data_IF_057213542395
#
_entry.id   IF_057213542395
#
_cell.length_a   1.000
_cell.length_b   1.000
_cell.length_c   1.000
_cell.angle_alpha   90.00
_cell.angle_beta   90.00
_cell.angle_gamma   90.00
#
_symmetry.space_group_name_H-M   'P 1'
#
loop_
_entity.id
_entity.type
_entity.pdbx_description
1 polymer ?
2 non-polymer ?
3 water ?
#
# COMPACT_ATOMS: atom_id res chain seq x y z
N UNK A 1 -7.25 -2.14 -9.16
CA UNK A 1 -6.12 -2.61 -8.37
C UNK A 1 -4.92 -1.69 -8.55
N UNK A 2 -4.27 -1.79 -9.73
CA UNK A 2 -3.13 -0.94 -10.11
C UNK A 2 -3.63 0.50 -10.32
N UNK A 3 -4.90 0.65 -10.76
CA UNK A 3 -5.59 1.91 -11.01
C UNK A 3 -5.82 2.62 -9.66
N UNK A 4 -6.18 1.84 -8.62
CA UNK A 4 -6.43 2.31 -7.26
C UNK A 4 -5.14 2.82 -6.60
N UNK A 5 -4.00 2.12 -6.85
CA UNK A 5 -2.70 2.49 -6.33
C UNK A 5 -2.23 3.80 -6.95
N UNK A 6 -2.48 3.98 -8.26
CA UNK A 6 -2.13 5.20 -9.01
C UNK A 6 -2.90 6.41 -8.46
N UNK A 7 -4.19 6.21 -8.10
CA UNK A 7 -5.02 7.26 -7.51
C UNK A 7 -4.56 7.58 -6.07
N UNK A 8 -3.95 6.59 -5.32
CA UNK A 8 -3.37 6.87 -3.98
C UNK A 8 -2.12 7.77 -4.15
N UNK A 9 -1.28 7.40 -5.13
CA UNK A 9 -0.06 8.09 -5.49
C UNK A 9 -0.36 9.51 -5.97
N UNK A 10 -1.48 9.70 -6.71
CA UNK A 10 -1.92 11.02 -7.19
C UNK A 10 -2.45 11.88 -6.04
N UNK A 11 -3.23 11.28 -5.12
CA UNK A 11 -3.80 11.96 -3.97
C UNK A 11 -2.70 12.48 -3.03
N UNK A 12 -1.66 11.68 -2.74
CA UNK A 12 -0.55 12.09 -1.86
C UNK A 12 0.29 13.21 -2.50
N UNK A 13 0.60 13.05 -3.79
CA UNK A 13 1.33 14.02 -4.60
C UNK A 13 0.63 15.39 -4.56
N UNK A 14 -0.72 15.41 -4.68
CA UNK A 14 -1.52 16.64 -4.64
C UNK A 14 -1.51 17.25 -3.24
N UNK A 15 -1.56 16.41 -2.19
CA UNK A 15 -1.50 16.84 -0.79
C UNK A 15 -0.15 17.49 -0.44
N UNK A 16 0.96 16.86 -0.86
CA UNK A 16 2.31 17.36 -0.60
C UNK A 16 2.51 18.74 -1.27
N UNK A 17 2.20 18.83 -2.59
CA UNK A 17 2.30 20.05 -3.38
C UNK A 17 1.48 21.18 -2.72
N UNK A 18 0.22 20.88 -2.32
CA UNK A 18 -0.67 21.84 -1.65
C UNK A 18 -0.04 22.33 -0.33
N UNK A 19 0.59 21.44 0.46
CA UNK A 19 1.23 21.82 1.73
C UNK A 19 2.45 22.72 1.53
N UNK A 20 3.29 22.40 0.54
CA UNK A 20 4.51 23.16 0.27
C UNK A 20 4.23 24.48 -0.46
N UNK A 21 3.11 24.58 -1.21
CA UNK A 21 2.65 25.80 -1.89
C UNK A 21 2.19 26.82 -0.83
N UNK A 22 1.44 26.35 0.18
CA UNK A 22 0.88 27.18 1.26
C UNK A 22 1.95 27.79 2.19
N UNK A 23 3.21 27.28 2.18
CA UNK A 23 4.28 27.81 3.02
C UNK A 23 5.07 28.93 2.32
N UNK A 24 5.77 29.75 3.13
CA UNK A 24 6.57 30.88 2.66
C UNK A 24 7.80 30.44 1.85
N UNK A 25 8.73 29.70 2.47
CA UNK A 25 9.96 29.26 1.81
C UNK A 25 10.29 27.78 2.15
N UNK A 26 9.32 26.91 1.88
CA UNK A 26 9.43 25.46 2.08
C UNK A 26 9.36 24.99 3.52
N UNK A 27 9.56 23.68 3.71
CA UNK A 27 9.56 22.99 4.99
C UNK A 27 10.69 21.97 5.04
N UNK A 28 11.23 21.70 6.24
CA UNK A 28 12.21 20.65 6.41
C UNK A 28 11.47 19.30 6.32
N UNK A 29 12.14 18.16 6.03
CA UNK A 29 11.41 16.88 6.01
C UNK A 29 10.62 16.61 7.31
N UNK A 30 11.19 16.99 8.48
CA UNK A 30 10.56 16.85 9.80
C UNK A 30 9.33 17.75 9.94
N UNK A 31 9.41 19.01 9.45
CA UNK A 31 8.30 19.97 9.48
C UNK A 31 7.15 19.52 8.57
N UNK A 32 7.47 18.89 7.41
CA UNK A 32 6.48 18.39 6.46
C UNK A 32 5.64 17.21 7.06
N UNK A 33 6.28 16.25 7.74
CA UNK A 33 5.48 15.16 8.31
C UNK A 33 4.59 15.66 9.44
N UNK A 34 5.04 16.72 10.19
CA UNK A 34 4.28 17.32 11.28
C UNK A 34 3.06 18.02 10.69
N UNK A 35 3.30 18.88 9.70
CA UNK A 35 2.31 19.67 8.97
C UNK A 35 1.29 18.79 8.24
N UNK A 36 1.75 17.67 7.66
CA UNK A 36 0.87 16.75 6.95
C UNK A 36 -0.16 16.16 7.92
N UNK A 37 0.29 15.70 9.11
CA UNK A 37 -0.61 15.15 10.12
C UNK A 37 -1.62 16.20 10.57
N UNK A 38 -1.13 17.42 10.82
CA UNK A 38 -1.97 18.50 11.29
C UNK A 38 -2.99 18.95 10.25
N UNK A 39 -2.57 19.13 9.00
CA UNK A 39 -3.47 19.67 8.00
C UNK A 39 -4.29 18.65 7.25
N UNK A 40 -3.77 17.43 7.02
CA UNK A 40 -4.50 16.34 6.34
C UNK A 40 -5.32 15.51 7.37
N UNK A 41 -4.85 15.42 8.61
CA UNK A 41 -5.54 14.69 9.66
C UNK A 41 -5.16 13.23 9.75
N UNK A 42 -4.06 12.86 9.06
CA UNK A 42 -3.53 11.50 9.01
C UNK A 42 -2.02 11.63 8.92
N UNK A 43 -1.31 10.56 9.33
CA UNK A 43 0.16 10.55 9.22
C UNK A 43 0.53 10.27 7.77
N UNK A 44 1.76 10.67 7.34
CA UNK A 44 2.27 10.36 6.00
C UNK A 44 2.15 8.82 5.79
N UNK A 45 1.59 8.37 4.66
CA UNK A 45 1.37 6.92 4.50
C UNK A 45 2.66 6.22 4.06
N UNK A 46 3.71 6.35 4.89
CA UNK A 46 5.06 5.87 4.60
C UNK A 46 5.11 4.36 4.47
N UNK A 47 4.79 3.63 5.54
CA UNK A 47 4.84 2.18 5.63
C UNK A 47 4.03 1.46 4.56
N UNK A 48 2.77 1.87 4.35
CA UNK A 48 1.86 1.25 3.37
C UNK A 48 2.36 1.42 1.92
N UNK A 49 3.11 2.50 1.65
CA UNK A 49 3.64 2.77 0.31
C UNK A 49 5.11 2.32 0.14
N UNK A 50 5.65 1.68 1.18
CA UNK A 50 7.00 1.12 1.20
C UNK A 50 8.12 2.09 1.46
N UNK A 51 7.84 3.22 2.15
CA UNK A 51 8.85 4.19 2.52
C UNK A 51 9.22 4.06 3.99
N UNK A 52 10.49 4.32 4.33
CA UNK A 52 10.99 4.25 5.70
C UNK A 52 11.05 5.64 6.33
N UNK A 53 10.91 6.69 5.49
CA UNK A 53 10.99 8.08 5.92
C UNK A 53 10.39 9.02 4.89
N UNK A 54 10.26 10.28 5.27
CA UNK A 54 9.76 11.37 4.43
C UNK A 54 10.70 11.64 3.26
N UNK A 55 12.03 11.63 3.51
CA UNK A 55 13.04 11.80 2.47
C UNK A 55 12.89 10.79 1.36
N UNK A 56 12.70 9.51 1.72
CA UNK A 56 12.46 8.41 0.78
C UNK A 56 11.23 8.70 -0.08
N UNK A 57 10.15 9.18 0.55
CA UNK A 57 8.91 9.55 -0.12
C UNK A 57 9.11 10.71 -1.14
N UNK A 58 9.70 11.83 -0.68
CA UNK A 58 9.89 13.02 -1.50
C UNK A 58 10.88 12.78 -2.64
N UNK A 59 11.89 11.88 -2.44
CA UNK A 59 12.85 11.55 -3.51
C UNK A 59 12.19 10.71 -4.61
N UNK A 60 11.04 10.08 -4.29
CA UNK A 60 10.25 9.29 -5.22
C UNK A 60 9.25 10.17 -6.01
N UNK A 61 9.19 11.49 -5.69
CA UNK A 61 8.38 12.49 -6.41
C UNK A 61 9.27 13.73 -6.76
N UNK A 62 10.29 13.57 -7.63
CA UNK A 62 11.15 14.72 -7.98
C UNK A 62 10.48 15.75 -8.91
N UNK A 63 9.29 15.40 -9.43
CA UNK A 63 8.47 16.24 -10.30
C UNK A 63 7.53 17.12 -9.45
N UNK A 64 7.40 16.78 -8.14
CA UNK A 64 6.55 17.49 -7.17
C UNK A 64 7.37 18.31 -6.17
N UNK A 65 8.44 17.71 -5.62
CA UNK A 65 9.26 18.32 -4.56
C UNK A 65 10.68 18.61 -5.02
N UNK A 66 11.17 19.82 -4.70
CA UNK A 66 12.53 20.26 -4.96
C UNK A 66 13.28 20.18 -3.63
N UNK A 67 14.40 19.47 -3.62
CA UNK A 67 15.26 19.28 -2.44
C UNK A 67 16.29 20.41 -2.45
N UNK A 68 16.11 21.39 -1.56
CA UNK A 68 16.94 22.59 -1.46
C UNK A 68 17.82 22.56 -0.20
N UNK A 69 19.06 23.13 -0.24
CA UNK A 69 19.90 23.12 0.98
C UNK A 69 19.47 24.14 2.05
N UNK A 70 20.28 24.22 3.10
CA UNK A 70 20.13 25.12 4.23
C UNK A 70 21.42 25.18 5.03
N UNK A 71 21.35 25.70 6.25
CA UNK A 71 22.52 25.80 7.12
C UNK A 71 22.93 24.41 7.62
N UNK A 72 24.22 24.13 7.53
CA UNK A 72 24.80 22.86 7.95
C UNK A 72 24.35 21.62 7.20
N UNK A 73 24.06 21.80 5.92
CA UNK A 73 23.60 20.72 5.05
C UNK A 73 22.16 20.30 5.27
N UNK A 74 21.40 21.10 6.05
CA UNK A 74 19.98 20.84 6.32
C UNK A 74 19.19 21.00 5.03
N UNK A 75 18.11 20.23 4.93
CA UNK A 75 17.26 20.16 3.76
C UNK A 75 15.97 20.95 3.97
N UNK A 76 15.60 21.74 2.97
CA UNK A 76 14.34 22.48 2.91
C UNK A 76 13.65 21.94 1.66
N UNK A 77 12.40 21.50 1.79
CA UNK A 77 11.60 20.94 0.71
C UNK A 77 10.66 22.00 0.18
N UNK A 78 10.65 22.18 -1.14
CA UNK A 78 9.82 23.19 -1.80
C UNK A 78 8.98 22.56 -2.92
N UNK A 79 7.79 23.13 -3.17
CA UNK A 79 6.88 22.70 -4.23
C UNK A 79 7.43 23.17 -5.58
N UNK A 80 7.16 22.41 -6.65
CA UNK A 80 7.61 22.74 -8.00
C UNK A 80 6.45 23.39 -8.78
N UNK B 1 -8.07 8.40 0.05
CA UNK B 1 -6.90 7.88 0.77
C UNK B 1 -7.23 6.57 1.44
N UNK B 2 -8.01 6.64 2.54
CA UNK B 2 -8.46 5.47 3.30
C UNK B 2 -9.59 4.77 2.53
N UNK B 3 -10.36 5.57 1.75
CA UNK B 3 -11.46 5.09 0.90
C UNK B 3 -10.89 4.24 -0.25
N UNK B 4 -9.75 4.68 -0.81
CA UNK B 4 -9.02 4.03 -1.89
C UNK B 4 -8.44 2.68 -1.43
N UNK B 5 -7.93 2.62 -0.17
CA UNK B 5 -7.37 1.41 0.42
C UNK B 5 -8.48 0.37 0.64
N UNK B 6 -9.67 0.82 1.10
CA UNK B 6 -10.84 -0.02 1.33
C UNK B 6 -11.31 -0.65 0.02
N UNK B 7 -11.24 0.14 -1.05
CA UNK B 7 -11.57 -0.27 -2.41
C UNK B 7 -10.57 -1.33 -2.93
N UNK B 8 -9.27 -1.24 -2.53
CA UNK B 8 -8.25 -2.23 -2.90
C UNK B 8 -8.58 -3.56 -2.20
N UNK B 9 -8.90 -3.50 -0.90
CA UNK B 9 -9.28 -4.66 -0.07
C UNK B 9 -10.51 -5.43 -0.65
N UNK B 10 -11.54 -4.69 -1.11
CA UNK B 10 -12.76 -5.30 -1.67
C UNK B 10 -12.48 -5.93 -3.06
N UNK B 11 -11.63 -5.30 -3.88
CA UNK B 11 -11.22 -5.84 -5.19
C UNK B 11 -10.42 -7.15 -5.00
N UNK B 12 -9.59 -7.19 -3.95
CA UNK B 12 -8.74 -8.33 -3.61
C UNK B 12 -9.57 -9.53 -3.18
N UNK B 13 -10.59 -9.32 -2.34
CA UNK B 13 -11.50 -10.36 -1.86
C UNK B 13 -12.16 -11.07 -3.05
N UNK B 14 -12.58 -10.30 -4.08
CA UNK B 14 -13.21 -10.84 -5.29
C UNK B 14 -12.20 -11.63 -6.12
N UNK B 15 -10.96 -11.12 -6.21
CA UNK B 15 -9.84 -11.77 -6.93
C UNK B 15 -9.46 -13.12 -6.30
N UNK B 16 -9.31 -13.15 -4.98
CA UNK B 16 -8.94 -14.35 -4.23
C UNK B 16 -9.99 -15.43 -4.41
N UNK B 17 -11.28 -15.10 -4.18
CA UNK B 17 -12.42 -16.01 -4.32
C UNK B 17 -12.46 -16.59 -5.74
N UNK B 18 -12.31 -15.73 -6.76
CA UNK B 18 -12.28 -16.14 -8.17
C UNK B 18 -11.10 -17.10 -8.47
N UNK B 19 -9.91 -16.86 -7.87
CA UNK B 19 -8.74 -17.74 -8.05
C UNK B 19 -8.95 -19.11 -7.42
N UNK B 20 -9.49 -19.15 -6.19
CA UNK B 20 -9.70 -20.39 -5.45
C UNK B 20 -10.89 -21.20 -5.97
N UNK B 21 -11.88 -20.52 -6.61
CA UNK B 21 -13.04 -21.16 -7.24
C UNK B 21 -12.56 -21.93 -8.49
N UNK B 22 -11.69 -21.29 -9.29
CA UNK B 22 -11.16 -21.85 -10.55
C UNK B 22 -10.25 -23.10 -10.35
N UNK B 23 -9.75 -23.35 -9.12
CA UNK B 23 -8.89 -24.51 -8.85
C UNK B 23 -9.71 -25.74 -8.44
N UNK B 24 -9.08 -26.93 -8.59
CA UNK B 24 -9.68 -28.23 -8.29
C UNK B 24 -9.94 -28.42 -6.78
N UNK B 25 -8.88 -28.42 -5.95
CA UNK B 25 -9.04 -28.61 -4.51
C UNK B 25 -8.13 -27.64 -3.71
N UNK B 26 -8.32 -26.35 -3.96
CA UNK B 26 -7.60 -25.27 -3.31
C UNK B 26 -6.16 -25.08 -3.71
N UNK B 27 -5.48 -24.15 -3.01
CA UNK B 27 -4.05 -23.81 -3.19
C UNK B 27 -3.39 -23.61 -1.83
N UNK B 28 -2.09 -23.89 -1.73
CA UNK B 28 -1.32 -23.59 -0.52
C UNK B 28 -1.12 -22.05 -0.47
N UNK B 29 -0.83 -21.43 0.69
CA UNK B 29 -0.58 -19.97 0.69
C UNK B 29 0.49 -19.54 -0.32
N UNK B 30 1.56 -20.36 -0.48
CA UNK B 30 2.67 -20.12 -1.42
C UNK B 30 2.20 -20.23 -2.88
N UNK B 31 1.33 -21.23 -3.19
CA UNK B 31 0.75 -21.40 -4.54
C UNK B 31 -0.19 -20.26 -4.90
N UNK B 32 -0.96 -19.73 -3.92
CA UNK B 32 -1.90 -18.62 -4.11
C UNK B 32 -1.13 -17.32 -4.47
N UNK B 33 0.03 -17.08 -3.83
CA UNK B 33 0.94 -15.98 -4.08
C UNK B 33 1.39 -15.99 -5.55
N UNK B 34 1.91 -17.14 -5.99
CA UNK B 34 2.43 -17.43 -7.31
C UNK B 34 1.35 -17.32 -8.39
N UNK B 35 0.15 -17.90 -8.14
CA UNK B 35 -1.01 -17.86 -9.04
C UNK B 35 -1.63 -16.47 -9.15
N UNK B 36 -1.68 -15.72 -8.05
CA UNK B 36 -2.21 -14.37 -8.05
C UNK B 36 -1.33 -13.48 -8.95
N UNK B 37 0.02 -13.55 -8.80
CA UNK B 37 0.95 -12.78 -9.60
C UNK B 37 0.80 -13.15 -11.09
N UNK B 38 0.71 -14.44 -11.38
CA UNK B 38 0.59 -14.91 -12.74
C UNK B 38 -0.72 -14.53 -13.38
N UNK B 39 -1.84 -14.71 -12.69
CA UNK B 39 -3.15 -14.49 -13.30
C UNK B 39 -3.65 -13.06 -13.21
N UNK B 40 -3.33 -12.31 -12.12
CA UNK B 40 -3.73 -10.91 -11.93
C UNK B 40 -2.68 -9.96 -12.57
N UNK B 41 -1.42 -10.38 -12.61
CA UNK B 41 -0.35 -9.57 -13.19
C UNK B 41 0.31 -8.62 -12.20
N UNK B 42 0.04 -8.82 -10.90
CA UNK B 42 0.57 -8.01 -9.81
C UNK B 42 0.75 -8.93 -8.63
N UNK B 43 1.62 -8.54 -7.69
CA UNK B 43 1.83 -9.28 -6.46
C UNK B 43 0.68 -8.97 -5.52
N UNK B 44 0.42 -9.87 -4.54
CA UNK B 44 -0.58 -9.63 -3.50
C UNK B 44 -0.28 -8.26 -2.83
N UNK B 45 -1.29 -7.40 -2.67
CA UNK B 45 -1.05 -6.06 -2.10
C UNK B 45 -0.97 -6.11 -0.57
N UNK B 46 0.01 -6.86 -0.07
CA UNK B 46 0.19 -7.13 1.36
C UNK B 46 0.51 -5.87 2.15
N UNK B 47 1.63 -5.20 1.84
CA UNK B 47 2.12 -4.00 2.52
C UNK B 47 1.10 -2.85 2.55
N UNK B 48 0.48 -2.50 1.41
CA UNK B 48 -0.49 -1.41 1.32
C UNK B 48 -1.76 -1.67 2.15
N UNK B 49 -2.09 -2.94 2.42
CA UNK B 49 -3.25 -3.30 3.22
C UNK B 49 -2.88 -3.63 4.69
N UNK B 50 -1.59 -3.49 5.03
CA UNK B 50 -1.06 -3.71 6.37
C UNK B 50 -0.77 -5.15 6.75
N UNK B 51 -0.54 -6.04 5.75
CA UNK B 51 -0.19 -7.46 5.98
C UNK B 51 1.29 -7.73 5.76
N UNK B 52 1.85 -8.67 6.54
CA UNK B 52 3.26 -9.08 6.45
C UNK B 52 3.40 -10.35 5.64
N UNK B 53 2.28 -11.03 5.35
CA UNK B 53 2.26 -12.31 4.61
C UNK B 53 0.86 -12.65 4.12
N UNK B 54 0.78 -13.71 3.29
CA UNK B 54 -0.45 -14.26 2.71
C UNK B 54 -1.35 -14.80 3.82
N UNK B 55 -0.79 -15.53 4.81
CA UNK B 55 -1.55 -16.08 5.92
C UNK B 55 -2.24 -14.99 6.72
N UNK B 56 -1.55 -13.89 6.99
CA UNK B 56 -2.11 -12.73 7.66
C UNK B 56 -3.33 -12.20 6.87
N UNK B 57 -3.19 -12.09 5.54
CA UNK B 57 -4.24 -11.64 4.63
C UNK B 57 -5.47 -12.55 4.66
N UNK B 58 -5.27 -13.86 4.44
CA UNK B 58 -6.38 -14.82 4.34
C UNK B 58 -7.09 -15.00 5.67
N UNK B 59 -6.36 -14.86 6.81
CA UNK B 59 -6.98 -14.98 8.14
C UNK B 59 -7.88 -13.77 8.44
N UNK B 60 -7.65 -12.65 7.71
CA UNK B 60 -8.45 -11.44 7.83
C UNK B 60 -9.69 -11.47 6.93
N UNK B 61 -9.84 -12.54 6.12
CA UNK B 61 -11.01 -12.77 5.26
C UNK B 61 -11.54 -14.21 5.50
N UNK B 62 -12.05 -14.54 6.74
CA UNK B 62 -12.56 -15.90 6.99
C UNK B 62 -13.90 -16.20 6.32
N UNK B 63 -14.54 -15.17 5.76
CA UNK B 63 -15.81 -15.25 5.03
C UNK B 63 -15.57 -15.55 3.55
N UNK B 64 -14.30 -15.42 3.10
CA UNK B 64 -13.87 -15.63 1.71
C UNK B 64 -13.05 -16.92 1.58
N UNK B 65 -12.07 -17.13 2.50
CA UNK B 65 -11.12 -18.26 2.44
C UNK B 65 -11.30 -19.22 3.63
N UNK B 66 -11.32 -20.52 3.31
CA UNK B 66 -11.35 -21.59 4.30
C UNK B 66 -9.91 -22.11 4.42
N UNK B 67 -9.42 -22.24 5.65
CA UNK B 67 -8.09 -22.75 5.96
C UNK B 67 -8.23 -24.26 6.27
N UNK B 68 -7.70 -25.11 5.38
CA UNK B 68 -7.79 -26.57 5.50
C UNK B 68 -6.44 -27.16 5.88
N UNK B 69 -6.31 -27.68 7.12
CA UNK B 69 -5.02 -28.27 7.53
C UNK B 69 -4.82 -29.65 6.91
N UNK B 70 -3.60 -29.89 6.45
CA UNK B 70 -3.21 -31.14 5.81
C UNK B 70 -2.10 -31.82 6.57
N UNK B 71 -1.44 -32.76 5.87
CA UNK B 71 -0.33 -33.58 6.37
C UNK B 71 0.92 -32.75 6.54
N UNK B 72 1.62 -32.98 7.64
CA UNK B 72 2.86 -32.26 7.98
C UNK B 72 2.68 -30.79 8.27
N UNK B 73 1.49 -30.39 8.75
CA UNK B 73 1.15 -29.00 9.06
C UNK B 73 0.88 -28.14 7.85
N UNK B 74 0.75 -28.76 6.65
CA UNK B 74 0.45 -28.05 5.41
C UNK B 74 -0.95 -27.46 5.47
N UNK B 75 -1.10 -26.29 4.85
CA UNK B 75 -2.32 -25.52 4.77
C UNK B 75 -2.73 -25.49 3.30
N UNK B 76 -4.02 -25.75 3.04
CA UNK B 76 -4.62 -25.66 1.71
C UNK B 76 -5.75 -24.63 1.86
N UNK B 77 -5.74 -23.62 1.00
CA UNK B 77 -6.72 -22.55 1.03
C UNK B 77 -7.81 -22.79 0.01
N UNK B 78 -9.06 -22.73 0.44
CA UNK B 78 -10.22 -22.99 -0.40
C UNK B 78 -11.21 -21.84 -0.34
N UNK B 79 -11.94 -21.61 -1.45
CA UNK B 79 -12.96 -20.58 -1.54
C UNK B 79 -14.21 -21.03 -0.77
N UNK B 80 -14.93 -20.09 -0.17
CA UNK B 80 -16.14 -20.38 0.59
C UNK B 80 -17.38 -20.05 -0.28
N UNK B 81 -18.31 -21.02 -0.51
CA UNK B 81 -19.51 -20.72 -1.33
C UNK B 81 -20.35 -19.54 -0.83
#
# INVERSE_FOLDING_TARGET
GMSEQERIQECLRKEIRSLLISTKDGLSPQELEKEYLLMVGNHLPLRILGYRSTMELVLDMPDVVRVCPGAGGTVILKAIPDESTKGIASLVAKQRSSHKLR
GMSEQERIQECLRKEIRSLLISTKDGLSPQELEKEYLLMVGNHLPLRILGYRSTMELVLDMPDVVRVCPGAGGTVILKAIPDESTKGIASLVAKQRSSHKLR
#
